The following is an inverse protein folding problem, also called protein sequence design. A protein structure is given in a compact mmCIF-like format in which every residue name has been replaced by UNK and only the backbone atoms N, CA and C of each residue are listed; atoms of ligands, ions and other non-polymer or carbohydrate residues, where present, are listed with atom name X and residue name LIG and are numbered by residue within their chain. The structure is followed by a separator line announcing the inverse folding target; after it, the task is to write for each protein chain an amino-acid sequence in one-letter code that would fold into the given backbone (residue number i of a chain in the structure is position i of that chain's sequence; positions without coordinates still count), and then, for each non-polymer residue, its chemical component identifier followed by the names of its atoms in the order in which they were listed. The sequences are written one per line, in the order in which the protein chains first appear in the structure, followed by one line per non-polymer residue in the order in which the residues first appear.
data_IF_517771519948
#
_entry.id   IF_517771519948
#
_cell.length_a   1.000
_cell.length_b   1.000
_cell.length_c   1.000
_cell.angle_alpha   90.00
_cell.angle_beta   90.00
_cell.angle_gamma   90.00
#
_symmetry.space_group_name_H-M   'P 1'
#
loop_
_entity.id
_entity.type
_entity.pdbx_description
1 polymer ?
#
# COMPACT_ATOMS: atom_id res chain seq x y z
N UNK A 1 -1.20 20.27 0.53
CA UNK A 1 -0.66 20.66 -0.15
C UNK A 1 0.36 19.98 -1.13
N UNK A 2 0.43 19.71 -2.17
CA UNK A 2 1.36 18.91 -3.02
C UNK A 2 2.84 19.14 -2.55
N UNK A 3 3.65 18.23 -2.52
CA UNK A 3 5.42 18.83 -2.89
C UNK A 3 5.82 19.48 -3.76
N UNK A 4 6.84 20.94 -3.51
CA UNK A 4 6.85 22.00 -3.97
C UNK A 4 8.60 21.41 -4.78
N UNK A 5 8.93 20.30 -4.50
CA UNK A 5 10.52 20.47 -5.16
C UNK A 5 11.00 20.64 -6.54
N UNK A 6 10.06 21.89 -7.10
CA UNK A 6 9.87 22.08 -9.10
C UNK A 6 9.40 20.52 -9.10
N UNK A 7 9.39 19.54 -9.12
CA UNK A 7 8.89 18.19 -9.43
C UNK A 7 7.83 18.23 -10.10
N UNK A 8 6.64 19.31 -9.71
CA UNK A 8 5.12 19.58 -10.07
C UNK A 8 4.94 19.95 -11.84
N UNK A 9 6.22 20.33 -12.18
CA UNK A 9 6.53 20.70 -13.71
C UNK A 9 7.05 20.58 -14.53
N UNK A 10 8.05 18.48 -13.53
CA UNK A 10 8.69 17.89 -14.14
C UNK A 10 7.47 16.69 -14.99
N UNK A 11 7.73 16.71 -16.74
CA UNK A 11 6.56 15.92 -17.22
C UNK A 11 6.52 14.36 -16.64
N UNK A 12 7.59 13.41 -16.77
CA UNK A 12 7.69 12.78 -16.05
C UNK A 12 7.05 12.31 -14.85
N UNK A 13 7.56 13.08 -13.83
CA UNK A 13 6.69 13.13 -12.08
C UNK A 13 5.21 12.99 -12.20
N UNK A 14 4.89 14.13 -13.56
CA UNK A 14 3.40 14.19 -13.95
C UNK A 14 2.78 13.09 -13.82
N UNK A 15 3.41 11.88 -15.04
CA UNK A 15 2.62 10.86 -15.25
C UNK A 15 3.03 9.75 -14.19
N UNK A 16 3.84 9.96 -13.55
CA UNK A 16 4.86 9.29 -12.21
C UNK A 16 3.47 9.21 -11.23
N UNK A 17 2.69 10.39 -11.42
CA UNK A 17 1.75 10.79 -10.08
C UNK A 17 0.65 10.51 -10.25
N UNK A 18 0.25 10.78 -11.87
CA UNK A 18 -0.76 10.18 -12.38
C UNK A 18 -1.08 8.71 -11.82
N UNK A 19 -0.06 7.78 -12.76
CA UNK A 19 -0.21 6.27 -12.45
C UNK A 19 -0.40 5.84 -10.87
N UNK A 20 0.36 6.26 -10.48
CA UNK A 20 0.29 6.39 -8.22
C UNK A 20 -0.74 6.73 -8.46
N UNK A 21 -1.97 7.69 -8.21
CA UNK A 21 -3.35 7.99 -8.28
C UNK A 21 -4.11 7.26 -8.70
N UNK A 22 -4.06 6.70 -10.03
CA UNK A 22 -4.82 5.56 -10.63
C UNK A 22 -4.56 3.98 -9.32
N UNK A 23 -3.31 3.98 -8.85
CA UNK A 23 -3.38 2.81 -8.82
C UNK A 23 -3.80 2.65 -7.34
N UNK A 24 -3.62 3.90 -6.26
CA UNK A 24 -4.52 4.21 -5.43
C UNK A 24 -6.32 3.85 -5.43
N UNK A 25 -6.62 4.23 -6.64
CA UNK A 25 -8.24 4.58 -6.76
C UNK A 25 -8.63 3.12 -7.36
N UNK A 26 -7.92 2.22 -7.71
CA UNK A 26 -7.94 1.00 -8.06
C UNK A 26 -8.16 0.01 -7.08
N UNK A 27 -6.92 -0.01 -5.98
CA UNK A 27 -6.59 -0.78 -5.09
C UNK A 27 -7.11 -0.44 -3.93
N UNK A 28 -6.77 0.74 -3.41
CA UNK A 28 -7.66 1.43 -1.89
C UNK A 28 -6.57 1.04 -0.87
N UNK A 29 -5.33 1.30 -0.87
CA UNK A 29 -4.31 0.96 -0.17
C UNK A 29 -4.96 1.79 1.50
N UNK A 30 -4.25 0.98 2.68
CA UNK A 30 -4.55 2.06 3.92
C UNK A 30 -3.35 2.71 4.20
N UNK A 31 -2.10 1.86 3.99
CA UNK A 31 -1.28 2.75 4.75
C UNK A 31 -0.15 2.85 3.20
N UNK A 32 1.27 3.42 3.69
CA UNK A 32 2.27 3.37 2.63
C UNK A 32 3.43 2.42 2.70
N UNK A 33 3.42 2.02 4.17
CA UNK A 33 4.13 1.05 4.58
C UNK A 33 3.46 0.20 5.71
N UNK A 34 4.16 -1.18 5.64
CA UNK A 34 3.67 -1.90 6.49
C UNK A 34 4.01 -2.00 7.88
N UNK A 35 5.27 -1.52 8.78
CA UNK A 35 5.09 -0.24 10.29
C UNK A 35 3.71 0.55 9.92
N UNK A 36 3.09 1.07 9.42
CA UNK A 36 2.03 2.01 9.42
C UNK A 36 0.62 1.31 9.92
N UNK A 37 0.56 0.00 9.67
CA UNK A 37 -0.22 -1.08 9.78
C UNK A 37 -0.60 -1.17 11.80
N UNK A 38 -1.84 -0.57 12.04
CA UNK A 38 -1.74 -0.74 13.33
C UNK A 38 -1.81 -2.03 13.81
N UNK A 39 -0.99 -2.48 15.12
CA UNK A 39 -0.99 -3.84 15.72
C UNK A 39 -2.13 -4.31 16.45
N UNK A 40 -3.22 -3.37 16.66
CA UNK A 40 -4.33 -4.58 16.95
C UNK A 40 -5.18 -4.77 15.89
N UNK A 41 -4.53 -4.03 14.66
CA UNK A 41 -5.26 -4.77 13.12
C UNK A 41 -4.78 -5.86 12.97
N UNK A 42 -3.55 -6.11 12.80
CA UNK A 42 -2.69 -7.83 13.10
C UNK A 42 -3.33 -8.78 13.64
N UNK A 43 -3.33 -8.16 14.89
CA UNK A 43 -3.37 -9.50 15.79
C UNK A 43 -5.03 -9.72 15.55
N UNK A 44 -6.15 -9.06 15.49
CA UNK A 44 -7.23 -9.22 14.85
C UNK A 44 -7.25 -9.80 13.68
N UNK A 45 -6.29 -9.45 12.24
CA UNK A 45 -6.46 -10.52 11.22
C UNK A 45 -6.03 -12.25 11.62
N UNK A 46 -4.74 -11.83 12.64
CA UNK A 46 -4.01 -13.15 12.61
C UNK A 46 -5.54 -13.49 13.23
N UNK A 47 -5.82 -13.76 14.09
CA UNK A 47 -7.17 -14.39 14.84
C UNK A 47 -7.79 -14.50 14.02
N UNK A 48 -8.58 -14.14 13.34
CA UNK A 48 -9.64 -14.23 12.33
C UNK A 48 -8.77 -15.60 11.15
N UNK A 49 -7.96 -15.18 10.15
CA UNK A 49 -7.09 -16.47 10.22
C UNK A 49 -7.24 -17.59 10.23
N UNK A 50 -6.22 -17.75 12.02
CA UNK A 50 -6.27 -18.98 12.99
C UNK A 50 -7.64 -19.22 13.16
N UNK A 51 -9.07 -18.92 13.40
CA UNK A 51 -9.56 -19.13 13.66
C UNK A 51 -10.72 -20.09 12.24
N UNK A 52 -10.34 -19.52 11.13
CA UNK A 52 -10.70 -20.18 9.63
C UNK A 52 -10.00 -21.81 9.34
N UNK A 53 -8.40 -20.97 9.88
CA UNK A 53 -7.60 -22.47 9.60
C UNK A 53 -7.95 -23.62 10.72
N UNK A 54 -8.63 -23.27 11.38
CA UNK A 54 -8.99 -24.48 12.27
C UNK A 54 -10.40 -24.96 12.05
N UNK A 55 -10.88 -24.14 12.02
CA UNK A 55 -12.51 -24.27 11.21
C UNK A 55 -12.62 -25.84 9.90
N UNK A 56 -11.39 -25.19 8.90
CA UNK A 56 -11.31 -26.01 7.97
C UNK A 56 -10.81 -27.20 7.99
N UNK A 57 -10.02 -27.98 9.77
CA UNK A 57 -9.81 -28.51 9.97
C UNK A 57 -8.28 -28.87 9.95
N UNK A 58 -7.31 -27.54 9.37
CA UNK A 58 -5.80 -27.86 9.96
C UNK A 58 -5.62 -28.32 10.95
N UNK A 59 -4.21 -29.12 10.91
CA UNK A 59 -4.05 -29.09 12.33
C UNK A 59 -3.08 -28.04 12.44
N UNK A 60 -2.78 -27.89 13.77
CA UNK A 60 -2.60 -26.76 14.78
C UNK A 60 -0.77 -26.41 14.29
N UNK A 61 0.07 -27.59 14.01
CA UNK A 61 1.34 -27.82 13.75
C UNK A 61 1.12 -26.89 12.39
N UNK A 62 0.33 -26.80 11.21
CA UNK A 62 0.38 -25.74 10.20
C UNK A 62 -0.26 -24.95 10.35
N UNK A 63 -1.33 -24.29 11.39
CA UNK A 63 -2.33 -22.93 11.27
C UNK A 63 -1.32 -22.54 11.17
N UNK A 64 0.08 -22.00 12.56
CA UNK A 64 0.62 -20.83 12.35
C UNK A 64 1.34 -20.43 10.95
N UNK A 65 1.88 -21.26 9.98
CA UNK A 65 2.12 -21.28 9.09
C UNK A 65 1.25 -20.79 7.74
N UNK A 66 0.51 -21.14 7.98
CA UNK A 66 -1.27 -20.74 7.09
C UNK A 66 -1.38 -19.25 7.60
N UNK A 67 -1.60 -18.78 8.53
CA UNK A 67 -1.87 -17.62 9.47
C UNK A 67 -0.43 -16.61 9.15
N UNK A 68 0.84 -16.91 9.03
CA UNK A 68 1.95 -15.95 8.82
C UNK A 68 1.58 -15.59 6.91
N UNK A 69 1.31 -16.40 6.24
CA UNK A 69 1.38 -16.52 5.00
C UNK A 69 -0.07 -15.58 4.64
N UNK A 70 -1.30 -15.47 5.42
CA UNK A 70 -2.12 -15.02 4.74
C UNK A 70 -1.67 -13.80 5.42
N UNK A 71 -1.16 -13.62 6.66
CA UNK A 71 -0.26 -12.27 7.00
C UNK A 71 0.46 -11.02 5.69
N UNK A 72 0.87 -12.02 5.14
CA UNK A 72 1.81 -11.41 3.97
C UNK A 72 0.86 -11.14 3.04
N UNK A 73 0.10 -11.81 2.47
CA UNK A 73 -0.87 -11.39 1.54
C UNK A 73 -1.67 -10.01 1.90
N UNK A 74 -1.96 -10.29 3.51
CA UNK A 74 -2.69 -8.69 3.65
C UNK A 74 -2.31 -7.66 3.56
N UNK A 75 -0.54 -7.78 4.23
CA UNK A 75 -0.08 -6.62 3.54
C UNK A 75 0.10 -6.31 2.24
N UNK A 76 0.45 -7.26 1.07
CA UNK A 76 0.44 -6.79 -0.30
C UNK A 76 -1.37 -6.42 -0.71
N UNK A 77 -2.40 -6.89 0.33
CA UNK A 77 -3.17 -6.02 0.22
C UNK A 77 -3.75 -4.48 0.61
N UNK A 78 -3.19 -4.00 1.88
CA UNK A 78 -3.41 -2.93 2.45
C UNK A 78 -2.37 -1.73 2.24
N UNK A 79 -0.69 -1.99 2.07
CA UNK A 79 -0.35 -1.41 2.06
C UNK A 79 0.98 -1.37 0.51
N UNK A 80 0.48 -0.18 0.33
CA UNK A 80 1.03 0.79 -0.82
C UNK A 80 1.97 0.35 -1.82
N UNK A 81 2.99 0.21 -1.06
CA UNK A 81 4.61 -0.08 -1.17
C UNK A 81 4.65 -1.58 -1.89
N UNK A 82 3.94 -2.20 -1.02
CA UNK A 82 3.63 -4.08 -1.28
C UNK A 82 2.62 -4.43 -2.46
N UNK A 83 1.76 -3.61 -2.57
CA UNK A 83 1.01 -4.09 -3.52
C UNK A 83 1.64 -4.61 -4.62
N UNK A 84 0.87 -5.25 -6.06
CA UNK A 84 1.05 -5.31 -7.55
C UNK A 84 0.88 -4.27 -7.84
N UNK A 85 1.70 -3.69 -8.96
CA UNK A 85 1.56 -2.18 -9.62
C UNK A 85 0.15 -2.44 -10.91
N UNK A 86 -0.84 -1.79 -10.38
CA UNK A 86 -2.01 -1.91 -11.14
C UNK A 86 -1.56 -2.11 -12.48
N UNK A 87 -0.73 -0.82 -13.07
CA UNK A 87 -0.73 -0.78 -14.68
C UNK A 87 0.29 -2.31 -14.96
N UNK A 88 1.43 -3.16 -13.84
CA UNK A 88 2.19 -3.63 -14.40
C UNK A 88 2.24 -4.70 -13.42
N UNK A 89 1.60 -5.91 -13.03
CA UNK A 89 1.47 -6.65 -11.96
C UNK A 89 2.58 -7.27 -11.57
N UNK A 90 3.59 -7.30 -12.44
CA UNK A 90 4.73 -8.54 -12.27
C UNK A 90 5.69 -7.36 -11.45
N UNK A 91 5.53 -6.30 -11.16
CA UNK A 91 6.04 -5.43 -10.36
C UNK A 91 5.54 -4.52 -9.31
N UNK A 92 5.59 -4.69 -8.47
CA UNK A 92 5.55 -3.89 -7.20
C UNK A 92 5.56 -2.70 -6.99
N UNK A 93 4.47 -1.77 -6.33
CA UNK A 93 4.77 -0.08 -6.39
C UNK A 93 6.09 0.03 -5.61
N UNK A 94 6.54 -0.73 -4.44
CA UNK A 94 7.90 -0.26 -4.69
C UNK A 94 8.90 -0.03 -5.19
N UNK A 95 9.03 -1.07 -6.50
CA UNK A 95 10.43 -1.07 -7.28
C UNK A 95 9.76 -0.21 -8.54
N UNK A 96 8.41 0.30 -8.96
CA UNK A 96 8.17 1.24 -9.86
C UNK A 96 8.66 2.80 -8.75
N UNK A 97 7.90 2.88 -7.43
CA UNK A 97 8.78 3.95 -6.54
C UNK A 97 10.48 4.18 -7.01
N UNK A 98 11.37 3.50 -6.67
CA UNK A 98 12.30 2.88 -6.66
C UNK A 98 13.16 3.73 -7.94
N UNK A 99 12.79 3.05 -9.18
CA UNK A 99 12.74 3.42 -10.24
C UNK A 99 12.45 4.87 -10.77
N UNK A 100 11.67 5.24 -10.29
CA UNK A 100 11.26 6.42 -10.72
C UNK A 100 12.05 7.74 -9.51
N UNK A 101 11.94 7.34 -8.63
CA UNK A 101 12.59 8.15 -7.47
C UNK A 101 14.04 8.39 -8.21
N UNK A 102 15.08 7.41 -8.31
CA UNK A 102 16.33 7.66 -8.89
C UNK A 102 16.27 8.88 -10.02
N UNK A 103 15.04 8.72 -11.20
CA UNK A 103 15.15 9.87 -11.94
C UNK A 103 14.92 11.36 -11.81
N UNK A 104 14.31 11.32 -10.09
CA UNK A 104 13.74 13.05 -9.76
C UNK A 104 14.63 13.03 -8.58
N UNK A 105 16.11 12.15 -8.68
CA UNK A 105 16.78 12.81 -7.36
C UNK A 105 16.62 13.05 -6.24
N UNK A 106 15.54 12.53 -5.42
CA UNK A 106 15.18 12.98 -4.58
C UNK A 106 13.75 11.76 -3.91
N UNK A 107 14.37 10.99 -3.00
CA UNK A 107 13.67 9.98 -2.53
C UNK A 107 12.29 10.74 -1.82
N UNK A 108 12.69 11.29 -1.13
CA UNK A 108 12.05 12.05 0.67
C UNK A 108 10.93 12.60 0.52
N UNK A 109 11.24 13.15 -1.34
CA UNK A 109 9.98 13.72 -2.28
C UNK A 109 8.52 13.30 -2.14
N UNK A 110 9.08 12.10 -2.86
CA UNK A 110 8.57 10.80 -3.86
C UNK A 110 7.65 10.66 -2.35
N UNK A 111 8.18 9.96 -1.58
CA UNK A 111 7.60 9.75 0.11
C UNK A 111 6.44 10.60 0.17
N UNK A 112 6.83 12.15 0.18
CA UNK A 112 5.86 12.71 0.79
C UNK A 112 4.21 12.99 0.04
N UNK A 113 4.74 12.68 -1.33
CA UNK A 113 4.11 13.25 -2.57
C UNK A 113 2.81 11.38 -2.24
N UNK A 114 3.28 10.28 -1.68
CA UNK A 114 2.46 9.35 -1.59
C UNK A 114 1.58 9.51 -0.35
N UNK A 115 2.59 10.03 0.76
CA UNK A 115 1.83 10.30 1.80
C UNK A 115 0.72 11.44 2.07
N UNK A 116 0.92 12.26 0.72
CA UNK A 116 -0.43 13.40 1.09
C UNK A 116 -1.29 12.88 0.14
N UNK A 117 -1.04 11.96 -1.43
CA UNK A 117 -1.85 11.43 -1.93
C UNK A 117 -2.96 10.17 -1.12
N UNK A 118 -2.29 9.39 -0.53
CA UNK A 118 -3.28 8.45 0.55
C UNK A 118 -4.04 9.65 1.28
N UNK A 119 -3.78 10.34 1.60
CA UNK A 119 -4.41 11.02 2.56
C UNK A 119 -5.72 11.84 2.15
N UNK A 120 -5.11 12.43 1.08
CA UNK A 120 -6.42 13.39 0.01
C UNK A 120 -7.37 12.12 -0.29
N UNK A 121 -6.89 10.95 -0.70
CA UNK A 121 -8.41 9.76 -0.63
C UNK A 121 -8.88 9.93 0.54
N UNK A 122 -8.37 9.77 1.49
CA UNK A 122 -9.05 9.33 3.11
C UNK A 122 -9.86 10.52 2.90
N UNK A 123 -9.64 11.87 3.30
CA UNK A 123 -10.20 12.66 2.99
C UNK A 123 -11.70 12.85 2.17
N UNK A 124 -11.26 12.51 1.16
CA UNK A 124 -12.46 12.44 0.16
C UNK A 124 -13.79 11.34 0.60
N UNK A 125 -12.91 10.30 1.07
CA UNK A 125 -14.20 9.23 1.61
C UNK A 125 -14.93 9.82 2.42
N UNK A 126 -14.19 10.51 3.45
CA UNK A 126 -14.69 11.07 4.86
C UNK A 126 -15.87 12.53 4.72
N UNK A 127 -15.39 12.88 3.50
CA UNK A 127 -16.18 13.88 3.07
C UNK A 127 -17.91 13.26 2.64
N UNK A 128 -17.48 12.10 2.01
CA UNK A 128 -18.62 11.22 0.91
C UNK A 128 -19.53 10.67 2.24
N UNK A 129 -18.73 10.06 3.03
CA UNK A 129 -19.65 9.33 4.50
C UNK A 129 -20.25 10.31 5.04
N UNK A 130 -20.16 11.67 5.33
CA UNK A 130 -20.41 13.01 6.00
C UNK A 130 -21.70 13.06 4.92
#
# INVERSE_FOLDING_TARGET
EAPQDGLADNPEFREFARDIAMHIAATAPTCVRREEVPQDVLDQERELYRKQALNEGKPEKVVDKIVEGRIQKFYAEVVLLEQPFAKNPDQKVSEYVKQNAAKFGEGLSVKRFLRWKLGEKAEAAAQQEG
#
